data_IF_432163494478
#
_entry.id   IF_432163494478
#
_cell.length_a   1.000
_cell.length_b   1.000
_cell.length_c   1.000
_cell.angle_alpha   90.00
_cell.angle_beta   90.00
_cell.angle_gamma   90.00
#
_symmetry.space_group_name_H-M   'P 1'
#
loop_
_entity.id
_entity.type
_entity.pdbx_description
1 polymer ?
#
# COMPACT_ATOMS: atom_id res chain seq x y z
N UNK A 1 -4.74 -16.15 -0.22
CA UNK A 1 -4.88 -15.33 1.26
C UNK A 1 -5.33 -13.63 1.07
N UNK A 2 -5.51 -13.61 2.48
CA UNK A 2 -6.14 -12.49 2.76
C UNK A 2 -5.63 -11.77 4.44
N UNK A 3 -5.39 -10.85 3.94
CA UNK A 3 -4.38 -10.10 4.97
C UNK A 3 -5.24 -8.51 5.38
N UNK A 4 -5.23 -8.07 6.10
CA UNK A 4 -5.68 -6.52 6.73
C UNK A 4 -4.34 -6.20 7.80
N UNK A 5 -4.13 -5.19 7.20
CA UNK A 5 -3.32 -4.11 8.26
C UNK A 5 -3.92 -3.02 8.35
N UNK A 6 -3.97 -2.39 9.93
CA UNK A 6 -4.81 -1.13 10.05
C UNK A 6 -3.99 -0.25 11.14
N UNK A 7 -4.51 1.35 10.99
CA UNK A 7 -3.78 2.07 12.06
C UNK A 7 -4.84 3.36 11.93
N UNK A 8 -4.91 3.88 13.23
CA UNK A 8 -5.77 4.80 13.28
C UNK A 8 -4.54 6.42 14.23
N UNK A 9 -4.98 7.66 12.82
CA UNK A 9 -4.07 8.38 13.11
C UNK A 9 -4.91 9.63 13.27
N UNK A 10 -4.01 10.40 14.10
CA UNK A 10 -4.99 11.54 14.60
C UNK A 10 -4.79 12.84 13.49
N UNK A 11 -5.88 13.20 12.74
CA UNK A 11 -4.82 14.13 11.28
C UNK A 11 -6.31 14.34 10.22
N UNK A 12 -6.18 15.33 9.79
CA UNK A 12 -7.27 15.33 8.41
C UNK A 12 -7.18 14.48 7.11
N UNK A 13 -8.46 13.77 6.97
CA UNK A 13 -8.41 12.69 6.25
C UNK A 13 -8.11 13.07 5.14
N UNK A 14 -8.12 14.70 3.98
CA UNK A 14 -7.88 14.80 2.70
C UNK A 14 -6.54 14.40 2.75
N UNK A 15 -5.35 15.12 4.03
CA UNK A 15 -4.21 15.12 3.92
C UNK A 15 -3.84 13.52 3.76
N UNK A 16 -4.20 12.87 4.93
CA UNK A 16 -3.91 11.55 5.01
C UNK A 16 -3.85 10.85 3.46
N UNK A 17 -5.04 11.59 2.97
CA UNK A 17 -5.54 10.14 1.35
C UNK A 17 -4.26 10.96 0.13
N UNK A 18 -4.49 12.32 0.29
CA UNK A 18 -3.38 12.71 -0.58
C UNK A 18 -1.60 12.07 -0.45
N UNK A 19 -1.73 12.10 0.57
CA UNK A 19 -0.13 11.23 1.30
C UNK A 19 -0.19 9.59 0.89
N UNK A 20 -1.23 8.90 1.00
CA UNK A 20 -1.40 7.62 0.92
C UNK A 20 -1.62 7.33 -0.91
N UNK A 21 -2.46 8.26 -1.54
CA UNK A 21 -2.48 7.98 -2.48
C UNK A 21 -1.07 8.76 -3.91
N UNK A 22 -0.54 9.23 -3.29
CA UNK A 22 1.02 10.21 -4.12
C UNK A 22 1.77 8.92 -3.82
N UNK A 23 1.92 7.77 -4.37
CA UNK A 23 3.21 7.20 -4.54
C UNK A 23 4.33 7.12 -5.21
N UNK A 24 4.37 7.86 -6.19
CA UNK A 24 5.32 8.64 -6.38
C UNK A 24 6.64 9.89 -5.35
N UNK A 25 5.69 9.65 -4.51
CA UNK A 25 6.40 10.75 -3.02
C UNK A 25 7.06 9.40 -2.03
N UNK A 26 6.47 8.21 -2.59
CA UNK A 26 6.71 7.24 -1.52
C UNK A 26 7.89 6.53 -1.08
N UNK A 27 9.45 6.74 -2.08
CA UNK A 27 10.44 6.96 -1.61
C UNK A 27 11.25 7.82 -0.90
N UNK A 28 10.48 8.56 -1.02
CA UNK A 28 10.75 9.78 -0.07
C UNK A 28 10.38 9.93 1.26
N UNK A 29 9.49 9.46 1.33
CA UNK A 29 8.66 9.31 2.54
C UNK A 29 8.34 8.03 3.43
N UNK A 30 8.85 7.14 2.82
CA UNK A 30 8.69 5.85 2.96
C UNK A 30 9.88 5.09 3.15
N UNK A 31 11.18 4.77 4.21
CA UNK A 31 12.06 4.24 3.54
C UNK A 31 12.68 2.89 3.28
N UNK A 32 11.49 2.41 2.97
CA UNK A 32 11.17 0.77 2.76
C UNK A 32 10.93 0.50 1.76
N UNK A 33 10.59 1.91 0.66
CA UNK A 33 10.78 2.17 -0.82
C UNK A 33 11.50 2.95 -1.63
N UNK A 34 12.47 1.78 -2.57
CA UNK A 34 13.30 2.23 -3.04
C UNK A 34 13.07 3.14 -4.19
N UNK A 35 12.04 2.63 -5.11
CA UNK A 35 11.43 3.73 -6.36
C UNK A 35 10.26 3.76 -6.60
N UNK A 36 9.45 4.53 -7.28
CA UNK A 36 8.09 4.12 -7.54
C UNK A 36 8.32 4.72 -9.60
N UNK A 37 7.57 4.30 -10.02
CA UNK A 37 7.96 5.22 -11.61
C UNK A 37 6.25 5.08 -12.24
N UNK A 38 5.68 6.15 -12.26
CA UNK A 38 4.53 6.41 -13.48
C UNK A 38 5.04 5.77 -14.51
N UNK A 39 4.04 4.64 -15.15
CA UNK A 39 4.53 4.72 -16.38
C UNK A 39 3.54 5.16 -17.24
N UNK A 40 2.00 5.36 -16.79
CA UNK A 40 0.93 6.02 -17.52
C UNK A 40 0.09 6.11 -17.04
N UNK A 41 -1.26 6.68 -17.17
CA UNK A 41 -2.40 7.03 -16.50
C UNK A 41 -2.83 8.42 -16.53
N UNK A 42 -3.55 8.58 -16.04
CA UNK A 42 -4.24 9.93 -15.30
C UNK A 42 -4.46 10.17 -14.27
N UNK A 43 -5.35 11.38 -13.54
CA UNK A 43 -5.27 11.62 -12.16
C UNK A 43 -6.30 10.48 -11.34
N UNK A 44 -7.23 9.74 -12.06
CA UNK A 44 -7.64 8.79 -11.30
C UNK A 44 -7.51 6.97 -11.39
N UNK A 45 -6.34 7.24 -12.80
CA UNK A 45 -6.05 5.73 -12.52
C UNK A 45 -5.06 5.62 -13.39
N UNK A 46 -3.81 5.28 -12.47
CA UNK A 46 -2.09 4.89 -13.19
C UNK A 46 -1.70 3.84 -13.17
N UNK A 47 -0.85 3.22 -13.81
CA UNK A 47 0.24 1.67 -13.99
C UNK A 47 1.57 2.40 -13.38
N UNK A 48 0.90 1.79 -12.03
CA UNK A 48 2.88 2.37 -11.58
C UNK A 48 4.15 1.10 -11.47
N UNK A 49 5.10 1.15 -11.44
CA UNK A 49 6.05 0.12 -10.77
C UNK A 49 6.70 0.77 -9.76
N UNK A 50 6.48 -0.33 -9.20
CA UNK A 50 7.23 -0.08 -7.42
C UNK A 50 7.91 -1.03 -7.03
N UNK A 51 8.85 -0.44 -6.11
CA UNK A 51 10.38 -1.19 -5.56
C UNK A 51 10.38 -0.76 -3.98
N UNK A 52 10.00 -2.20 -3.36
CA UNK A 52 10.36 -2.23 -2.02
C UNK A 52 11.76 -3.14 -1.81
N UNK A 53 12.33 -2.95 -0.25
CA UNK A 53 12.37 -4.15 0.11
C UNK A 53 12.38 -4.16 1.90
N UNK A 54 12.32 -5.73 2.35
CA UNK A 54 12.62 -5.85 3.91
C UNK A 54 13.80 -6.56 4.12
N UNK A 55 14.29 -6.20 5.01
CA UNK A 55 15.52 -6.18 5.84
C UNK A 55 16.56 -6.73 4.61
N UNK A 56 16.48 -5.85 3.66
CA UNK A 56 17.76 -6.05 2.76
C UNK A 56 16.74 -6.72 1.36
N UNK A 57 15.94 -7.50 1.80
CA UNK A 57 15.27 -8.55 0.41
C UNK A 57 14.30 -7.91 -0.68
N UNK A 58 15.16 -7.66 -1.59
CA UNK A 58 14.52 -6.75 -2.65
C UNK A 58 13.17 -7.37 -3.18
N UNK A 59 11.63 -6.63 -3.54
CA UNK A 59 10.42 -7.13 -4.19
C UNK A 59 10.04 -5.71 -5.32
N UNK A 60 9.87 -6.01 -6.43
CA UNK A 60 9.09 -5.32 -7.22
C UNK A 60 7.83 -5.92 -7.73
N UNK A 61 6.99 -4.75 -8.26
CA UNK A 61 5.63 -5.32 -9.13
C UNK A 61 5.33 -4.40 -9.48
N UNK A 62 4.16 -4.29 -10.28
CA UNK A 62 3.74 -3.58 -11.52
C UNK A 62 2.67 -3.45 -10.89
N UNK A 63 1.08 -2.26 -10.75
CA UNK A 63 0.00 -2.60 -10.49
C UNK A 63 -0.58 -1.37 -11.18
N UNK A 64 -1.91 -1.70 -11.35
CA UNK A 64 -2.78 -0.38 -11.44
C UNK A 64 -3.46 0.21 -10.50
N UNK A 65 -3.02 1.60 -10.10
CA UNK A 65 -4.04 2.30 -9.61
C UNK A 65 -4.77 3.33 -9.70
N UNK A 66 -5.88 2.89 -9.01
CA UNK A 66 -7.25 3.61 -9.22
C UNK A 66 -8.02 4.26 -8.18
N UNK A 67 -7.97 5.87 -8.20
CA UNK A 67 -8.44 6.56 -6.99
C UNK A 67 -10.13 6.87 -7.09
N UNK A 68 -10.54 6.93 -5.94
CA UNK A 68 -11.83 7.03 -5.42
C UNK A 68 -11.86 8.06 -4.50
N UNK A 69 -11.21 9.34 -4.85
CA UNK A 69 -11.53 10.43 -3.42
C UNK A 69 -12.23 11.06 -2.51
N UNK A 70 -13.96 10.56 -3.44
CA UNK A 70 -15.26 10.85 -2.71
C UNK A 70 -15.29 10.23 -1.90
N UNK A 71 -15.00 8.69 -2.00
CA UNK A 71 -15.29 7.73 -0.74
C UNK A 71 -14.28 7.77 0.21
N UNK A 72 -12.81 8.24 -0.40
CA UNK A 72 -11.66 8.09 0.67
C UNK A 72 -11.13 6.32 0.15
N UNK A 73 -11.02 5.96 -1.25
CA UNK A 73 -10.74 4.80 -1.38
C UNK A 73 -9.67 4.69 -2.24
N UNK A 74 -8.73 3.99 -2.10
CA UNK A 74 -7.82 3.45 -3.06
C UNK A 74 -7.42 1.93 -3.75
N UNK A 75 -7.37 1.85 -4.98
CA UNK A 75 -7.76 0.31 -5.14
C UNK A 75 -6.02 0.37 -6.27
N UNK A 76 -5.62 -0.59 -5.38
CA UNK A 76 -4.35 -1.30 -6.50
C UNK A 76 -4.75 -2.86 -6.92
N UNK A 77 -4.20 -2.99 -8.60
CA UNK A 77 -4.38 -4.55 -9.18
C UNK A 77 -3.03 -4.37 -9.39
N UNK A 78 -2.37 -5.80 -8.77
CA UNK A 78 -1.45 -6.17 -9.32
C UNK A 78 -1.01 -6.68 -10.58
N UNK A 79 -0.66 -6.05 -11.66
CA UNK A 79 -0.73 -6.53 -12.99
C UNK A 79 0.80 -7.61 -13.11
N UNK A 80 1.63 -7.48 -12.96
CA UNK A 80 3.07 -7.87 -13.04
C UNK A 80 3.81 -8.22 -11.32
N UNK A 81 4.67 -8.74 -11.58
CA UNK A 81 5.49 -9.56 -10.49
C UNK A 81 5.28 -10.89 -9.36
N UNK A 82 6.15 -11.06 -8.48
CA UNK A 82 5.20 -11.83 -7.78
C UNK A 82 3.87 -12.02 -7.47
N UNK A 83 3.24 -10.65 -7.32
CA UNK A 83 2.16 -10.87 -6.81
C UNK A 83 1.27 -10.48 -7.70
N UNK A 84 1.42 -11.12 -9.15
CA UNK A 84 0.32 -10.69 -9.60
C UNK A 84 -1.30 -11.67 -9.25
N UNK A 85 -2.10 -10.78 -9.39
CA UNK A 85 -3.55 -10.57 -9.53
C UNK A 85 -4.20 -10.69 -7.98
N UNK A 86 -3.17 -9.82 -7.00
CA UNK A 86 -3.12 -9.33 -5.88
C UNK A 86 -4.24 -7.80 -5.91
N UNK A 87 -5.36 -8.16 -5.39
CA UNK A 87 -6.42 -6.79 -5.19
C UNK A 87 -5.34 -6.30 -3.83
N UNK A 88 -5.34 -5.03 -3.58
CA UNK A 88 -5.14 -3.95 -2.76
C UNK A 88 -6.03 -2.94 -2.73
N UNK A 89 -6.81 -2.98 -1.24
CA UNK A 89 -7.76 -2.07 -0.95
C UNK A 89 -7.60 -1.28 0.04
N UNK A 90 -7.31 0.34 -0.02
CA UNK A 90 -7.53 1.00 1.22
C UNK A 90 -8.60 1.93 1.23
N UNK A 91 -9.35 1.67 3.00
CA UNK A 91 -9.98 2.47 3.34
C UNK A 91 -9.44 3.45 4.16
N UNK A 92 -9.94 4.86 4.46
CA UNK A 92 -9.93 5.70 5.51
C UNK A 92 -11.23 6.30 5.41
N UNK A 93 -11.39 6.27 6.80
CA UNK A 93 -12.84 6.47 7.56
C UNK A 93 -12.64 7.50 8.59
N UNK A 94 -12.86 8.90 8.61
CA UNK A 94 -13.14 9.49 9.69
C UNK A 94 -14.12 9.55 10.58
N UNK A 95 -13.38 9.43 12.08
CA UNK A 95 -14.31 9.83 13.40
C UNK A 95 -13.67 10.49 14.18
N UNK A 96 -14.66 11.79 14.40
CA UNK A 96 -14.45 13.00 14.78
C UNK A 96 -12.65 13.21 14.40
N UNK A 97 -11.73 13.53 14.90
CA UNK A 97 -10.13 14.02 15.19
C UNK A 97 -9.49 12.82 14.58
N UNK A 98 -9.84 11.74 14.29
CA UNK A 98 -9.31 10.20 13.91
C UNK A 98 -9.85 9.74 12.45
N UNK A 99 -8.63 9.40 12.14
CA UNK A 99 -8.76 8.75 10.54
C UNK A 99 -8.41 6.91 10.64
N UNK A 100 -9.53 6.56 10.88
CA UNK A 100 -9.32 5.31 10.23
C UNK A 100 -8.61 4.85 9.44
N UNK A 101 -7.68 3.78 9.22
CA UNK A 101 -6.93 3.47 8.30
C UNK A 101 -6.96 1.88 8.13
N UNK A 102 -7.05 1.56 6.82
CA UNK A 102 -7.27 0.26 6.98
C UNK A 102 -6.99 -0.18 5.56
N UNK A 103 -5.72 -1.17 5.35
CA UNK A 103 -5.38 -2.15 3.57
C UNK A 103 -5.89 -3.62 4.17
N UNK A 104 -6.41 -3.61 2.90
CA UNK A 104 -6.88 -5.28 2.99
C UNK A 104 -6.19 -5.49 1.66
N UNK A 105 -5.85 -7.14 1.45
CA UNK A 105 -4.87 -7.58 0.21
C UNK A 105 -4.95 -8.56 0.40
N UNK A 106 -5.80 -9.50 -0.96
CA UNK A 106 -6.29 -10.53 -1.22
C UNK A 106 -5.45 -10.29 -2.58
N UNK A 107 -5.36 -12.24 -2.33
CA UNK A 107 -4.31 -12.98 -3.54
C UNK A 107 -5.65 -13.92 -3.90
N UNK A 108 -6.18 -14.41 -4.94
CA UNK A 108 -6.39 -15.62 -5.15
C UNK A 108 -5.03 -16.35 -5.90
N UNK A 109 -4.57 -17.29 -5.61
CA UNK A 109 -3.64 -17.95 -5.75
C UNK A 109 -3.86 -18.91 -6.89
N UNK A 110 -3.17 -18.61 -8.34
CA UNK A 110 -3.30 -19.73 -9.46
C UNK A 110 -2.47 -20.36 -10.10
N UNK A 111 -0.90 -20.15 -9.43
CA UNK A 111 0.23 -20.58 -10.07
C UNK A 111 0.87 -22.07 -9.36
N UNK A 112 0.29 -23.40 -10.41
CA UNK A 112 0.90 -24.91 -9.46
C UNK A 112 2.61 -24.91 -9.64
N UNK A 113 3.41 -23.95 -9.70
CA UNK A 113 4.64 -24.55 -9.93
C UNK A 113 4.98 -23.43 -8.17
N UNK A 114 4.69 -23.04 -7.81
CA UNK A 114 5.03 -23.09 -6.81
C UNK A 114 3.96 -22.99 -5.57
N UNK A 115 4.30 -24.02 -4.59
CA UNK A 115 3.62 -24.56 -3.47
C UNK A 115 2.85 -23.16 -2.71
N UNK A 116 1.43 -23.77 -2.55
CA UNK A 116 0.16 -22.65 -1.65
C UNK A 116 1.00 -22.45 -0.57
N UNK A 117 1.92 -23.03 -0.31
CA UNK A 117 2.47 -23.01 1.58
C UNK A 117 3.45 -21.44 1.13
N UNK A 118 4.80 -21.90 0.34
CA UNK A 118 5.46 -21.08 0.01
C UNK A 118 5.44 -19.86 -0.50
N UNK A 119 4.31 -19.68 -1.35
CA UNK A 119 3.98 -18.46 -1.72
C UNK A 119 2.62 -17.66 -0.14
N UNK A 120 2.50 -18.49 0.54
CA UNK A 120 1.56 -18.02 1.53
C UNK A 120 3.03 -17.54 2.54
N UNK A 121 4.25 -17.83 2.72
CA UNK A 121 4.93 -17.61 3.51
C UNK A 121 5.18 -16.62 3.15
N UNK A 122 6.31 -16.40 1.45
CA UNK A 122 6.59 -15.42 1.11
C UNK A 122 5.72 -13.90 1.02
N UNK A 123 4.78 -14.04 0.51
CA UNK A 123 3.80 -12.97 0.02
C UNK A 123 3.02 -12.56 1.17
N UNK A 124 2.25 -13.16 2.13
CA UNK A 124 1.71 -13.01 2.83
C UNK A 124 2.23 -12.42 4.43
N UNK A 125 2.93 -13.16 4.79
CA UNK A 125 3.34 -13.17 6.15
C UNK A 125 4.52 -12.04 6.05
N UNK A 126 5.81 -12.44 5.38
CA UNK A 126 7.26 -11.62 4.90
C UNK A 126 6.96 -10.22 4.23
N UNK A 127 5.66 -10.65 3.37
CA UNK A 127 6.33 -9.33 2.11
C UNK A 127 4.51 -8.16 3.38
N UNK A 128 3.87 -8.87 2.12
CA UNK A 128 2.74 -7.50 2.08
C UNK A 128 2.16 -7.04 3.59
N UNK A 129 2.22 -8.03 4.82
CA UNK A 129 2.15 -7.31 6.64
C UNK A 129 3.14 -6.47 7.07
N UNK A 130 4.32 -6.54 6.58
CA UNK A 130 5.43 -6.27 7.03
C UNK A 130 5.50 -4.59 6.33
N UNK A 131 5.38 -4.93 5.05
CA UNK A 131 5.13 -3.63 4.23
C UNK A 131 4.40 -2.69 4.29
N UNK A 132 2.94 -3.09 4.60
CA UNK A 132 1.83 -2.77 4.92
C UNK A 132 2.06 -1.80 6.31
N UNK A 133 2.41 -2.79 7.56
CA UNK A 133 2.80 -2.09 8.46
C UNK A 133 3.49 -0.82 8.69
N UNK A 134 4.39 -1.06 8.20
CA UNK A 134 5.52 -0.21 7.98
C UNK A 134 5.17 1.31 7.36
N UNK A 135 4.57 0.98 6.13
CA UNK A 135 4.03 1.82 5.26
C UNK A 135 2.85 3.00 6.03
N UNK A 136 1.89 2.00 6.94
CA UNK A 136 1.07 2.76 7.30
C UNK A 136 1.39 3.49 8.85
N UNK A 137 2.32 2.54 9.62
CA UNK A 137 2.96 3.84 10.33
C UNK A 137 3.89 4.51 10.43
N UNK A 138 4.77 4.55 8.93
CA UNK A 138 5.00 5.85 8.96
C UNK A 138 4.49 7.03 8.36
N UNK A 139 3.35 6.60 7.60
CA UNK A 139 2.23 7.90 7.48
C UNK A 139 1.69 8.33 8.87
N UNK A 140 1.41 7.54 9.77
CA UNK A 140 0.88 7.87 10.94
C UNK A 140 2.14 9.15 11.77
N UNK A 141 2.69 9.11 11.80
CA UNK A 141 3.95 9.47 12.29
C UNK A 141 4.60 10.53 11.22
N UNK A 142 4.47 10.95 10.05
CA UNK A 142 4.43 12.29 9.09
C UNK A 142 3.23 12.84 9.68
N UNK A 143 1.85 12.55 9.80
CA UNK A 143 0.71 12.87 9.99
C UNK A 143 1.14 13.61 11.36
N UNK A 144 1.38 12.57 12.30
CA UNK A 144 0.82 13.36 13.42
C UNK A 144 2.26 13.85 14.09
N UNK A 145 3.53 13.51 13.50
CA UNK A 145 4.50 14.63 14.13
C UNK A 145 4.85 15.59 13.60
N UNK A 146 3.92 16.19 12.20
CA UNK A 146 4.19 17.49 11.85
C UNK A 146 3.26 18.56 12.19
N UNK A 147 2.31 17.88 13.36
CA UNK A 147 1.12 18.87 14.49
C UNK A 147 2.10 18.90 15.66
N UNK A 148 2.93 18.31 16.23
CA UNK A 148 3.51 18.42 17.68
C UNK A 148 5.10 19.41 17.54
N UNK A 149 4.98 19.97 16.36
CA UNK A 149 6.21 21.27 16.38
C UNK A 149 6.05 22.67 16.80
#
# INVERSE_FOLDING_TARGET
MHTENSVTICGNINQIYAMASAVEQWPRLLPHYRWVHVLSGNATERLVEMAAHRDGFPVRWTARQRLDPVHHRIYFTHVRGISRGMEVTWFLEADGLLVHVRIVHDLTWRWPPIGPLIAHYIIGELFVSNIASKTLRTIKQHIEGHGVS
#
